data_IF_886123748711
#
_entry.id   IF_886123748711
#
_cell.length_a   1.000
_cell.length_b   1.000
_cell.length_c   1.000
_cell.angle_alpha   90.00
_cell.angle_beta   90.00
_cell.angle_gamma   90.00
#
_symmetry.space_group_name_H-M   'P 1'
#
loop_
_entity.id
_entity.type
_entity.pdbx_description
1 polymer ?
#
# COMPACT_ATOMS: atom_id res chain seq x y z
N UNK A 1 48.63 -61.19 17.53
CA UNK A 1 47.98 -59.84 17.77
C UNK A 1 47.62 -59.62 16.07
N UNK A 2 46.32 -59.13 16.22
CA UNK A 2 45.73 -58.50 15.25
C UNK A 2 45.52 -57.02 15.12
N UNK A 3 46.14 -56.53 14.05
CA UNK A 3 46.27 -55.04 14.26
C UNK A 3 44.81 -54.86 13.36
N UNK A 4 43.70 -54.68 14.08
CA UNK A 4 42.65 -53.83 13.22
C UNK A 4 42.55 -52.38 12.66
N UNK A 5 42.87 -52.38 11.19
CA UNK A 5 42.96 -51.11 10.52
C UNK A 5 41.16 -50.51 10.22
N UNK A 6 40.87 -49.27 11.34
CA UNK A 6 40.31 -48.36 11.20
C UNK A 6 40.12 -47.80 10.04
N UNK A 7 39.40 -48.24 8.90
CA UNK A 7 39.15 -46.96 8.07
C UNK A 7 38.26 -45.91 8.46
N UNK A 8 38.54 -44.91 8.90
CA UNK A 8 38.07 -43.73 8.67
C UNK A 8 37.82 -43.04 7.27
N UNK A 9 36.35 -43.47 6.92
CA UNK A 9 35.27 -42.85 5.69
C UNK A 9 35.13 -41.65 6.44
N UNK A 10 36.05 -40.56 6.04
CA UNK A 10 35.53 -39.21 5.98
C UNK A 10 34.23 -38.86 5.00
N UNK A 11 33.13 -38.85 5.18
CA UNK A 11 32.15 -38.13 4.44
C UNK A 11 32.39 -36.68 4.31
N UNK A 12 32.95 -36.31 3.13
CA UNK A 12 33.02 -34.92 2.66
C UNK A 12 31.40 -34.59 2.38
N UNK A 13 30.69 -34.29 3.06
CA UNK A 13 29.96 -33.28 2.90
C UNK A 13 30.22 -32.12 2.24
N UNK A 14 29.83 -32.15 0.91
CA UNK A 14 29.91 -31.14 -0.16
C UNK A 14 29.20 -30.25 0.06
N UNK A 15 29.40 -29.33 1.58
CA UNK A 15 28.25 -28.23 1.67
C UNK A 15 28.71 -27.41 0.40
N UNK A 16 28.17 -27.29 -0.64
CA UNK A 16 28.11 -26.12 -1.58
C UNK A 16 27.41 -24.65 -1.04
N UNK A 17 28.56 -23.75 -0.42
CA UNK A 17 28.23 -22.43 -0.31
C UNK A 17 27.74 -21.81 -1.66
N UNK A 18 26.76 -21.78 -1.34
CA UNK A 18 25.99 -20.96 -2.46
C UNK A 18 26.50 -19.68 -2.17
N UNK A 19 27.54 -18.72 -2.99
CA UNK A 19 28.06 -17.80 -1.99
C UNK A 19 26.86 -16.67 -2.18
N UNK A 20 26.37 -16.33 -1.07
CA UNK A 20 25.84 -15.19 -1.21
C UNK A 20 26.60 -13.84 -1.88
N UNK A 21 26.09 -13.61 -2.51
CA UNK A 21 26.61 -12.13 -2.97
C UNK A 21 26.21 -10.63 -1.34
N UNK A 22 27.36 -10.12 -1.46
CA UNK A 22 26.72 -9.50 -0.28
C UNK A 22 26.75 -7.81 -1.48
N UNK A 23 26.02 -7.06 -1.16
CA UNK A 23 25.98 -5.93 -1.76
C UNK A 23 26.47 -4.88 -0.24
N UNK A 24 27.55 -4.50 -0.32
CA UNK A 24 28.14 -3.17 0.74
C UNK A 24 27.83 -2.09 0.30
N UNK A 25 27.46 -1.34 1.18
CA UNK A 25 27.10 -0.01 1.00
C UNK A 25 28.41 0.99 0.47
N UNK A 26 28.58 1.21 -0.40
CA UNK A 26 29.70 2.55 -0.88
C UNK A 26 30.02 3.71 0.05
N UNK A 27 28.35 4.10 0.98
CA UNK A 27 29.10 5.48 1.91
C UNK A 27 28.44 6.28 0.58
N UNK A 28 28.30 6.20 -0.50
CA UNK A 28 28.30 7.64 -1.66
C UNK A 28 26.38 7.31 -2.16
N UNK A 29 25.70 8.58 -1.79
CA UNK A 29 24.48 8.46 -2.48
C UNK A 29 24.23 9.11 -3.68
N UNK A 30 23.56 8.89 -4.73
CA UNK A 30 23.19 9.37 -6.55
C UNK A 30 21.92 9.38 -6.22
N UNK A 31 21.76 10.33 -7.33
CA UNK A 31 20.21 10.22 -8.33
C UNK A 31 20.40 9.73 -9.61
N UNK A 32 20.04 9.17 -9.30
CA UNK A 32 19.68 8.03 -11.43
C UNK A 32 18.16 8.33 -12.00
N UNK A 33 18.15 9.08 -13.18
CA UNK A 33 16.80 9.08 -13.69
C UNK A 33 17.06 7.63 -14.78
N UNK A 34 15.52 7.38 -14.64
CA UNK A 34 15.27 5.81 -15.49
C UNK A 34 13.90 6.15 -16.39
N UNK A 35 14.60 6.32 -17.53
CA UNK A 35 13.21 6.43 -18.49
C UNK A 35 12.62 5.11 -18.87
N UNK A 36 11.29 5.28 -18.75
CA UNK A 36 10.27 3.99 -18.62
C UNK A 36 9.20 4.20 -20.15
N UNK A 37 9.43 3.33 -20.42
CA UNK A 37 7.44 3.35 -21.55
C UNK A 37 6.58 3.66 -20.98
N UNK A 38 5.64 3.85 -21.67
CA UNK A 38 4.33 4.28 -20.93
C UNK A 38 3.32 3.16 -20.11
N UNK A 39 2.95 3.22 -19.64
CA UNK A 39 2.18 2.11 -18.69
C UNK A 39 0.45 3.05 -17.90
N UNK A 40 -0.47 2.31 -17.52
CA UNK A 40 -0.96 2.49 -16.75
C UNK A 40 -1.63 2.03 -15.70
N UNK A 41 -0.77 1.13 -14.89
CA UNK A 41 -0.60 0.40 -13.93
C UNK A 41 0.85 0.47 -13.46
N UNK A 42 1.06 0.45 -11.96
CA UNK A 42 1.73 0.59 -11.28
C UNK A 42 1.83 -0.74 -10.32
N UNK A 43 3.05 -1.54 -10.14
CA UNK A 43 3.41 -2.48 -9.34
C UNK A 43 4.81 -2.41 -8.49
N UNK A 44 4.31 -2.58 -7.23
CA UNK A 44 5.64 -1.95 -6.33
C UNK A 44 5.41 -3.37 -5.28
N UNK A 45 6.85 -3.83 -5.33
CA UNK A 45 7.13 -5.08 -4.01
C UNK A 45 7.60 -5.27 -3.33
N UNK A 46 8.31 -4.16 -2.77
CA UNK A 46 9.82 -3.76 -2.45
C UNK A 46 9.51 -3.14 -1.04
N UNK A 47 10.06 -3.10 0.43
CA UNK A 47 9.77 -3.01 1.78
C UNK A 47 10.67 -1.96 1.59
N UNK A 48 12.07 -1.96 0.85
CA UNK A 48 13.03 -0.80 0.78
C UNK A 48 12.84 0.10 0.80
N UNK A 49 12.04 0.11 -0.54
CA UNK A 49 11.16 1.62 -1.04
C UNK A 49 10.68 2.71 -0.22
N UNK A 50 11.23 3.66 -0.39
CA UNK A 50 10.19 4.82 -0.13
C UNK A 50 9.56 5.83 -1.15
N UNK A 51 8.46 5.83 -1.16
CA UNK A 51 7.92 6.36 -2.73
C UNK A 51 7.15 7.83 -2.72
N UNK A 52 7.98 8.67 -3.26
CA UNK A 52 6.82 9.78 -3.66
C UNK A 52 5.93 9.81 -5.19
N UNK A 53 4.86 9.56 -4.93
CA UNK A 53 3.92 9.92 -6.15
C UNK A 53 3.87 11.52 -6.51
N UNK A 54 4.45 11.83 -7.81
CA UNK A 54 4.44 12.83 -8.24
C UNK A 54 3.30 13.03 -9.96
N UNK A 55 2.30 14.02 -9.53
CA UNK A 55 1.65 13.97 -10.60
C UNK A 55 2.64 14.80 -11.79
N UNK A 56 2.38 13.78 -13.03
CA UNK A 56 3.52 14.46 -13.83
C UNK A 56 3.03 13.19 -15.32
N UNK A 57 3.57 13.59 -16.86
CA UNK A 57 3.20 12.77 -17.94
C UNK A 57 4.24 12.42 -18.36
N UNK A 58 5.94 13.07 -17.43
CA UNK A 58 7.14 12.66 -18.02
C UNK A 58 7.14 11.20 -17.50
N UNK A 59 8.37 10.20 -17.81
CA UNK A 59 8.32 9.14 -17.65
C UNK A 59 9.57 8.74 -17.21
N UNK A 60 9.58 9.24 -16.78
CA UNK A 60 11.30 9.74 -15.82
C UNK A 60 11.09 9.39 -14.76
N UNK A 61 11.67 8.52 -13.96
CA UNK A 61 11.38 7.68 -12.62
C UNK A 61 13.24 8.40 -12.15
N UNK A 62 13.00 8.96 -11.17
CA UNK A 62 14.18 9.12 -10.08
C UNK A 62 14.60 8.92 -8.94
N UNK A 63 15.54 8.19 -8.69
CA UNK A 63 16.10 6.60 -7.49
C UNK A 63 17.13 7.38 -7.08
N UNK A 64 17.27 8.03 -5.77
CA UNK A 64 18.10 8.16 -5.03
C UNK A 64 18.44 6.98 -4.27
N UNK A 65 19.58 6.33 -4.27
CA UNK A 65 20.00 5.17 -3.83
C UNK A 65 21.78 5.27 -3.23
N UNK A 66 22.10 4.41 -2.71
CA UNK A 66 23.79 3.92 -2.92
C UNK A 66 24.20 3.68 -4.08
N UNK A 67 25.12 4.05 -4.71
CA UNK A 67 25.40 4.19 -5.79
C UNK A 67 26.24 2.31 -6.14
N UNK A 68 26.74 1.38 -5.03
CA UNK A 68 26.64 -0.04 -4.80
C UNK A 68 25.11 -1.08 -5.68
N UNK A 69 24.16 0.00 -5.07
CA UNK A 69 22.24 -0.49 -5.43
C UNK A 69 22.24 -0.10 -6.33
N UNK A 70 22.63 0.96 -7.49
CA UNK A 70 21.65 1.08 -8.29
C UNK A 70 21.18 0.24 -9.62
N UNK A 71 22.61 -0.57 -9.90
CA UNK A 71 22.76 -1.60 -10.78
C UNK A 71 21.42 -2.87 -10.45
N UNK A 72 21.13 -3.27 -8.95
CA UNK A 72 20.24 -4.19 -8.99
C UNK A 72 18.65 -3.78 -9.04
N UNK A 73 18.51 -2.48 -8.42
CA UNK A 73 17.24 -1.49 -9.15
C UNK A 73 16.91 -1.63 -10.26
N UNK A 74 15.48 -2.15 -10.48
CA UNK A 74 15.21 -2.59 -12.21
C UNK A 74 13.93 -1.61 -11.88
N UNK A 75 13.54 -0.87 -12.96
CA UNK A 75 12.45 0.01 -13.34
C UNK A 75 12.19 -0.69 -14.97
N UNK A 76 11.01 -1.41 -14.93
CA UNK A 76 10.48 -1.59 -16.31
C UNK A 76 9.02 -1.41 -16.59
N UNK A 77 8.64 -1.73 -18.08
CA UNK A 77 6.96 -1.50 -18.28
C UNK A 77 7.05 -3.16 -18.81
N UNK A 78 6.07 -4.09 -18.49
CA UNK A 78 5.10 -5.28 -18.93
C UNK A 78 3.97 -4.94 -18.92
N UNK A 79 3.22 -5.25 -20.07
CA UNK A 79 2.25 -5.20 -20.53
C UNK A 79 1.21 -3.95 -19.80
N UNK A 80 1.86 -2.61 -19.80
CA UNK A 80 1.19 -1.39 -19.25
C UNK A 80 1.07 -1.31 -17.52
N UNK A 81 2.10 -2.41 -17.18
CA UNK A 81 2.35 -2.31 -15.76
C UNK A 81 4.00 -1.60 -15.90
N UNK A 82 4.04 -0.76 -14.87
CA UNK A 82 5.72 -0.43 -14.30
C UNK A 82 5.61 -1.41 -13.13
N UNK A 83 6.99 -1.97 -13.16
CA UNK A 83 7.06 -2.93 -11.92
C UNK A 83 8.83 -2.27 -11.84
N UNK A 84 8.71 -2.04 -10.51
CA UNK A 84 9.61 -1.49 -9.49
C UNK A 84 10.30 -2.67 -8.61
N UNK A 85 11.57 -3.18 -8.50
CA UNK A 85 12.10 -4.34 -7.49
C UNK A 85 13.33 -4.27 -7.36
N UNK A 86 13.85 -5.00 -6.89
CA UNK A 86 15.30 -5.02 -6.82
C UNK A 86 15.72 -6.66 -7.22
N UNK A 87 16.36 -6.58 -8.31
CA UNK A 87 16.96 -8.06 -8.87
C UNK A 87 18.15 -8.39 -8.32
N UNK A 88 18.26 -9.63 -7.77
CA UNK A 88 19.57 -9.74 -7.30
C UNK A 88 19.69 -11.62 -7.73
N UNK A 89 20.74 -11.37 -8.54
CA UNK A 89 21.62 -13.38 -9.19
C UNK A 89 21.63 -13.97 -7.40
N UNK A 90 20.65 -15.16 -7.57
CA UNK A 90 21.18 -15.96 -6.44
C UNK A 90 21.31 -15.55 -5.02
N UNK A 91 20.63 -16.09 -3.94
CA UNK A 91 20.56 -15.65 -2.84
C UNK A 91 21.31 -14.33 -2.05
N UNK A 92 20.97 -13.77 -2.38
CA UNK A 92 22.11 -12.28 -2.50
C UNK A 92 21.18 -11.59 -1.33
N UNK A 93 22.02 -11.03 -0.18
CA UNK A 93 21.59 -10.40 1.05
C UNK A 93 22.42 -8.95 0.44
N UNK A 94 21.27 -7.89 0.17
CA UNK A 94 22.24 -6.51 -0.03
C UNK A 94 21.45 -5.84 1.32
N UNK A 95 23.05 -4.97 1.74
CA UNK A 95 22.94 -4.49 3.13
C UNK A 95 22.94 -3.16 2.63
N UNK A 96 21.36 -1.86 3.10
CA UNK A 96 21.33 -0.67 2.06
C UNK A 96 21.98 0.23 4.04
N UNK A 97 22.36 1.45 3.74
CA UNK A 97 22.25 2.21 5.30
C UNK A 97 21.44 3.03 5.14
N UNK A 98 20.73 2.83 3.84
CA UNK A 98 19.51 4.39 4.15
C UNK A 98 17.98 3.59 3.11
N UNK A 99 17.32 4.45 2.81
CA UNK A 99 15.95 4.09 2.16
C UNK A 99 16.41 4.24 0.75
N UNK A 100 16.01 3.47 -0.41
CA UNK A 100 16.22 3.80 -1.62
C UNK A 100 14.73 4.57 -1.63
N UNK A 101 15.29 5.95 -2.34
CA UNK A 101 13.97 6.88 -2.61
C UNK A 101 13.70 7.07 -4.14
N UNK A 102 12.38 7.01 -4.10
CA UNK A 102 12.00 6.91 -5.28
C UNK A 102 10.84 7.96 -5.65
N UNK A 103 10.54 8.52 -6.76
CA UNK A 103 10.13 9.69 -7.28
C UNK A 103 9.41 9.34 -8.26
N UNK A 104 8.15 9.05 -8.30
CA UNK A 104 7.33 8.33 -9.37
C UNK A 104 6.45 9.48 -9.94
N UNK A 105 6.09 9.42 -11.36
CA UNK A 105 5.11 10.30 -12.31
C UNK A 105 4.18 9.15 -11.55
N UNK A 106 3.16 9.62 -11.90
CA UNK A 106 1.53 9.70 -11.76
C UNK A 106 0.63 10.49 -13.02
N UNK A 107 0.44 9.82 -14.32
CA UNK A 107 -0.43 10.15 -15.10
C UNK A 107 -1.58 10.25 -14.95
N UNK A 108 -2.67 10.92 -15.61
CA UNK A 108 -3.65 10.97 -15.84
C UNK A 108 -4.06 9.74 -16.39
N UNK A 109 -3.78 8.93 -16.70
CA UNK A 109 -3.99 7.72 -17.43
C UNK A 109 -3.82 6.52 -16.36
N UNK A 110 -3.10 6.78 -15.62
CA UNK A 110 -3.19 5.48 -14.14
C UNK A 110 -4.28 4.97 -13.91
N UNK A 111 -4.43 3.99 -14.17
CA UNK A 111 -5.63 3.28 -13.39
C UNK A 111 -5.65 2.76 -12.18
N UNK A 112 -4.15 2.20 -12.03
CA UNK A 112 -4.44 0.84 -11.08
C UNK A 112 -2.88 1.15 -10.31
N UNK A 113 -2.91 1.21 -9.35
CA UNK A 113 -1.39 1.90 -8.41
C UNK A 113 -1.61 0.35 -7.21
N UNK A 114 -0.58 -0.25 -7.35
CA UNK A 114 -0.77 -1.67 -6.52
C UNK A 114 0.26 -1.51 -5.40
N UNK A 115 0.78 -1.31 -4.09
CA UNK A 115 1.62 -1.77 -3.19
C UNK A 115 1.74 -3.00 -2.37
N UNK A 116 2.31 -3.46 -2.69
CA UNK A 116 2.10 -5.38 -2.17
C UNK A 116 3.01 -5.12 -0.92
N UNK A 117 4.44 -4.54 -1.01
CA UNK A 117 5.21 -4.13 -0.24
C UNK A 117 5.81 -2.82 0.02
N UNK A 118 5.81 -2.21 0.85
CA UNK A 118 6.31 -0.32 0.46
C UNK A 118 7.33 -0.23 2.09
N UNK A 119 8.08 0.81 1.80
CA UNK A 119 8.21 1.89 2.85
C UNK A 119 7.36 2.65 3.48
N UNK A 120 7.73 3.46 3.22
CA UNK A 120 7.18 4.92 2.97
C UNK A 120 6.27 5.29 1.89
N UNK A 121 5.04 5.72 1.73
CA UNK A 121 4.33 6.12 0.21
C UNK A 121 4.21 7.68 0.67
N UNK A 122 4.25 8.78 -0.18
CA UNK A 122 3.34 9.86 0.09
C UNK A 122 3.49 10.68 -1.91
N UNK A 123 2.91 12.04 -1.84
CA UNK A 123 2.45 12.71 -2.67
C UNK A 123 3.31 13.62 -2.21
N UNK A 124 3.90 14.26 -3.74
CA UNK A 124 4.64 15.34 -3.87
C UNK A 124 3.39 16.52 -3.43
N UNK A 125 2.54 16.06 -3.95
CA UNK A 125 0.95 17.03 -4.36
C UNK A 125 -0.51 16.43 -3.99
N UNK A 126 -1.16 17.16 -4.04
CA UNK A 126 -2.49 16.16 -4.25
C UNK A 126 -2.57 15.24 -5.40
N UNK A 127 -2.50 14.49 -4.80
CA UNK A 127 -2.69 13.43 -6.33
C UNK A 127 -3.86 13.36 -7.52
N UNK A 128 -4.05 13.78 -8.29
CA UNK A 128 -5.76 13.87 -9.45
C UNK A 128 -5.64 13.27 -10.25
N UNK A 129 -6.90 12.42 -10.22
CA UNK A 129 -6.96 10.90 -11.40
C UNK A 129 -8.38 11.01 -11.39
N UNK A 130 -9.15 10.60 -12.58
CA UNK A 130 -10.59 10.79 -13.00
C UNK A 130 -10.90 9.38 -12.31
N UNK A 131 -10.25 8.31 -12.28
CA UNK A 131 -11.02 6.96 -11.78
C UNK A 131 -9.23 5.93 -11.64
N UNK A 132 -9.29 5.75 -10.06
CA UNK A 132 -8.19 4.98 -9.89
C UNK A 132 -8.46 3.84 -8.71
N UNK A 133 -7.74 2.66 -9.15
CA UNK A 133 -7.46 1.50 -7.93
C UNK A 133 -6.42 1.73 -7.08
N UNK A 134 -6.25 1.74 -6.24
CA UNK A 134 -5.33 2.15 -5.29
C UNK A 134 -4.92 1.03 -4.15
N UNK A 135 -4.42 0.22 -4.16
CA UNK A 135 -4.12 -0.86 -3.03
C UNK A 135 -3.01 -1.27 -2.77
N UNK A 136 -2.89 -1.26 -1.56
CA UNK A 136 -2.03 -1.38 -0.42
C UNK A 136 -1.95 -2.17 0.64
N UNK A 137 -0.87 -3.23 0.34
CA UNK A 137 -1.41 -4.66 0.97
C UNK A 137 -0.13 -4.46 2.59
N UNK A 138 1.03 -3.96 2.56
CA UNK A 138 2.01 -3.92 3.61
C UNK A 138 2.49 -2.73 3.07
N UNK A 139 2.51 -1.66 4.21
CA UNK A 139 2.77 -0.66 4.15
C UNK A 139 3.26 0.59 5.20
N UNK A 140 4.16 0.97 5.48
CA UNK A 140 5.02 1.54 6.63
C UNK A 140 4.23 2.64 6.98
N UNK A 141 4.13 3.85 6.38
CA UNK A 141 3.97 4.68 6.76
C UNK A 141 3.02 5.13 5.33
N UNK A 142 2.11 6.53 5.33
CA UNK A 142 0.91 6.91 4.47
C UNK A 142 1.38 8.00 4.61
N UNK A 143 1.19 9.10 3.22
CA UNK A 143 0.84 10.55 3.39
C UNK A 143 0.29 10.67 1.82
N UNK A 144 -1.21 10.29 1.82
CA UNK A 144 -1.88 10.17 0.68
C UNK A 144 -3.03 11.71 0.45
N UNK A 145 -2.71 12.48 0.08
CA UNK A 145 -3.79 13.71 -0.68
C UNK A 145 -4.28 13.50 -1.91
N UNK A 146 -5.75 12.57 -1.97
CA UNK A 146 -6.37 12.30 -3.07
C UNK A 146 -7.40 12.82 -2.94
N UNK A 147 -7.39 13.25 -4.73
CA UNK A 147 -8.25 13.95 -5.43
C UNK A 147 -9.15 12.75 -7.04
N UNK A 148 -9.15 12.24 -6.39
CA UNK A 148 -10.05 11.08 -7.40
C UNK A 148 -11.95 10.61 -7.43
N UNK A 149 -12.17 10.88 -9.00
CA UNK A 149 -13.71 11.04 -8.49
C UNK A 149 -13.86 9.83 -8.62
N UNK A 150 -13.57 8.80 -9.08
CA UNK A 150 -14.57 7.15 -8.71
C UNK A 150 -12.91 6.27 -8.07
N UNK A 151 -13.15 6.56 -6.51
CA UNK A 151 -11.63 5.78 -6.39
C UNK A 151 -12.42 4.20 -5.75
N UNK A 152 -11.51 2.88 -6.24
CA UNK A 152 -11.63 2.21 -5.21
C UNK A 152 -9.92 2.05 -4.24
N UNK A 153 -10.47 2.03 -2.98
CA UNK A 153 -8.86 2.63 -1.95
C UNK A 153 -9.02 1.04 -1.01
N UNK A 154 -7.99 0.09 -1.37
CA UNK A 154 -8.13 -0.81 -0.49
C UNK A 154 -6.37 -0.53 0.55
N UNK A 155 -7.23 -0.92 1.86
CA UNK A 155 -5.77 -0.90 2.56
C UNK A 155 -5.81 -1.46 3.40
N UNK A 156 -4.88 -2.39 3.41
CA UNK A 156 -4.24 -3.62 4.36
C UNK A 156 -3.47 -3.44 5.52
N UNK A 157 -2.43 -4.14 5.60
CA UNK A 157 -1.64 -3.12 6.94
C UNK A 157 -0.94 -2.27 6.84
N UNK A 158 -1.42 -0.79 7.32
CA UNK A 158 -0.79 0.34 7.61
C UNK A 158 -0.40 0.83 8.94
N UNK A 159 0.61 1.22 8.89
CA UNK A 159 1.34 1.23 10.32
C UNK A 159 0.50 2.92 10.84
N UNK A 160 0.87 3.79 10.07
CA UNK A 160 0.11 4.79 10.55
C UNK A 160 0.57 5.82 9.10
N UNK A 161 -0.30 6.92 9.15
CA UNK A 161 -0.53 8.26 8.41
C UNK A 161 -1.39 8.86 8.00
N UNK A 162 -1.64 9.38 7.35
CA UNK A 162 -2.55 10.29 6.69
C UNK A 162 -2.97 10.29 4.97
N UNK A 163 -4.42 10.12 4.78
CA UNK A 163 -5.47 9.65 3.54
C UNK A 163 -6.30 10.96 3.70
N UNK A 164 -5.93 12.28 3.19
CA UNK A 164 -6.78 12.96 2.30
C UNK A 164 -7.58 12.80 1.35
N UNK A 165 -8.85 12.59 1.25
CA UNK A 165 -10.05 12.53 0.35
C UNK A 165 -10.60 13.51 -0.40
N UNK A 166 -10.91 13.45 -1.47
CA UNK A 166 -11.40 14.27 -2.49
C UNK A 166 -12.54 13.51 -3.35
N UNK A 167 -13.30 12.86 -3.22
CA UNK A 167 -13.96 11.90 -4.26
C UNK A 167 -15.58 11.91 -4.50
N UNK A 168 -15.94 11.49 -5.55
CA UNK A 168 -17.21 11.85 -5.90
C UNK A 168 -18.19 10.44 -5.19
N UNK A 169 -17.31 9.30 -5.90
CA UNK A 169 -17.81 7.61 -5.14
C UNK A 169 -15.99 6.79 -4.73
N UNK A 170 -16.60 6.99 -3.56
CA UNK A 170 -15.07 6.20 -3.04
C UNK A 170 -15.59 4.60 -3.04
N UNK A 171 -14.80 3.50 -3.24
CA UNK A 171 -15.15 2.22 -2.78
C UNK A 171 -14.02 1.69 -1.59
N UNK A 172 -14.40 1.20 -0.38
CA UNK A 172 -13.21 1.23 0.72
C UNK A 172 -13.11 -0.39 0.87
N UNK A 173 -12.05 -0.93 0.68
CA UNK A 173 -11.36 -2.08 1.53
C UNK A 173 -10.96 -1.74 3.00
N UNK A 174 -11.01 -2.06 4.15
CA UNK A 174 -10.02 -1.95 5.04
C UNK A 174 -9.75 -3.17 6.07
N UNK A 175 -8.23 -3.65 5.90
CA UNK A 175 -8.29 -4.42 6.94
C UNK A 175 -6.81 -4.21 7.86
N UNK A 176 -6.96 -4.24 8.96
CA UNK A 176 -5.46 -4.65 10.45
C UNK A 176 -5.50 -2.73 9.66
N UNK A 177 -6.17 -2.02 9.56
CA UNK A 177 -5.65 0.07 9.65
C UNK A 177 -5.56 -0.20 11.14
N UNK A 178 -4.05 0.99 11.06
CA UNK A 178 -3.84 1.68 12.88
C UNK A 178 -3.71 2.67 12.42
N UNK A 179 -3.99 3.86 13.63
CA UNK A 179 -3.33 5.17 13.72
C UNK A 179 -3.18 6.20 11.65
N UNK A 180 -4.22 5.98 11.19
CA UNK A 180 -4.51 6.23 9.84
C UNK A 180 -5.53 7.32 10.10
N UNK A 181 -5.21 8.68 9.91
CA UNK A 181 -5.81 9.84 10.24
C UNK A 181 -6.54 10.17 8.51
N UNK A 182 -7.54 9.56 8.16
CA UNK A 182 -8.66 10.34 6.82
C UNK A 182 -8.83 11.58 7.49
N UNK A 183 -9.01 12.17 6.55
CA UNK A 183 -9.38 13.71 6.33
C UNK A 183 -10.69 13.99 4.67
N UNK A 184 -11.57 15.02 4.43
CA UNK A 184 -12.11 15.51 3.61
C UNK A 184 -12.89 15.18 3.00
N UNK A 185 -13.78 15.01 1.78
CA UNK A 185 -14.82 14.78 1.16
C UNK A 185 -15.42 14.04 0.50
N UNK A 186 -16.64 12.91 0.42
CA UNK A 186 -16.37 11.99 -0.32
C UNK A 186 -18.13 12.00 -0.73
N UNK A 187 -18.63 11.58 -1.78
CA UNK A 187 -20.22 12.06 -2.12
C UNK A 187 -20.80 10.84 -1.94
N UNK A 188 -20.30 9.70 -2.41
CA UNK A 188 -20.74 8.13 -2.00
C UNK A 188 -19.56 7.36 -1.77
N UNK A 189 -20.04 6.59 0.30
CA UNK A 189 -18.74 6.14 0.26
C UNK A 189 -19.54 4.49 -0.52
N UNK A 190 -19.17 3.50 -0.58
CA UNK A 190 -19.16 2.39 -0.75
C UNK A 190 -18.15 1.64 0.18
N UNK A 191 -19.00 0.79 1.44
CA UNK A 191 -17.79 0.10 2.09
C UNK A 191 -17.90 -1.46 2.03
N UNK A 192 -16.74 -2.07 1.44
CA UNK A 192 -16.80 -3.95 1.01
C UNK A 192 -16.60 -4.49 2.30
N UNK A 193 -15.69 -3.87 3.44
CA UNK A 193 -15.09 -4.89 4.26
C UNK A 193 -14.20 -3.97 5.36
N UNK A 194 -14.83 -4.12 6.89
CA UNK A 194 -13.69 -3.38 7.66
C UNK A 194 -13.29 -4.41 8.56
N UNK A 195 -11.66 -5.09 8.90
CA UNK A 195 -11.26 -5.31 10.13
C UNK A 195 -10.09 -4.60 10.61
N UNK A 196 -11.04 -4.20 11.67
CA UNK A 196 -10.20 -3.04 13.26
C UNK A 196 -10.98 -2.05 13.25
N UNK A 197 -10.25 -0.66 13.18
CA UNK A 197 -10.64 0.60 13.59
C UNK A 197 -10.81 1.43 12.30
N UNK A 198 -11.47 2.15 12.28
CA UNK A 198 -11.47 2.52 10.88
C UNK A 198 -12.67 3.96 11.68
N UNK A 199 -11.20 5.11 11.58
CA UNK A 199 -11.89 6.37 12.03
C UNK A 199 -11.84 7.62 10.68
N UNK A 200 -13.17 7.80 10.17
CA UNK A 200 -13.73 8.98 9.01
C UNK A 200 -14.55 10.06 9.65
N UNK A 201 -14.14 10.28 11.31
CA UNK A 201 -15.08 11.31 11.72
C UNK A 201 -14.52 12.75 11.06
N UNK A 202 -13.40 12.76 10.54
CA UNK A 202 -12.76 13.97 9.86
C UNK A 202 -13.10 14.02 7.92
N UNK A 203 -13.81 12.89 7.88
CA UNK A 203 -14.63 12.89 6.35
C UNK A 203 -16.09 13.09 6.41
N UNK A 204 -16.09 13.94 5.47
CA UNK A 204 -17.67 14.23 5.30
C UNK A 204 -18.11 13.74 4.26
N UNK A 205 -18.81 12.51 4.42
CA UNK A 205 -19.29 11.53 3.45
C UNK A 205 -21.05 12.07 3.43
N UNK A 206 -21.86 12.45 2.04
CA UNK A 206 -22.82 12.45 1.88
C UNK A 206 -23.65 11.09 2.26
N UNK A 207 -23.62 10.07 1.45
CA UNK A 207 -23.90 8.76 1.45
C UNK A 207 -23.28 7.61 2.02
N UNK A 208 -23.62 6.78 2.65
CA UNK A 208 -23.01 5.82 3.43
C UNK A 208 -23.65 4.18 2.62
N UNK A 209 -23.04 3.46 2.23
CA UNK A 209 -23.49 2.12 1.71
C UNK A 209 -22.93 0.99 2.10
N UNK A 210 -23.77 0.35 3.03
CA UNK A 210 -22.32 -0.83 3.32
C UNK A 210 -22.90 -2.47 2.71
N UNK A 211 -21.90 -2.65 1.51
CA UNK A 211 -22.05 -3.77 0.86
C UNK A 211 -21.66 -5.25 1.71
N UNK A 212 -22.68 -5.47 2.53
CA UNK A 212 -22.46 -6.78 2.85
C UNK A 212 -21.45 -7.01 4.15
N UNK A 213 -21.29 -5.80 4.79
CA UNK A 213 -19.77 -5.79 5.30
C UNK A 213 -20.62 -6.98 6.54
N UNK A 214 -19.24 -7.99 6.46
CA UNK A 214 -18.83 -8.91 7.86
C UNK A 214 -17.68 -8.03 8.13
N UNK A 215 -17.32 -7.77 9.85
CA UNK A 215 -16.22 -7.39 10.12
C UNK A 215 -16.23 -7.53 11.44
N UNK A 216 -15.05 -7.26 12.27
CA UNK A 216 -14.81 -6.75 13.64
C UNK A 216 -14.07 -5.30 14.06
N UNK A 217 -14.56 -5.07 14.88
CA UNK A 217 -14.20 -3.60 15.33
C UNK A 217 -15.04 -2.42 15.27
N UNK A 218 -14.36 -1.47 15.17
CA UNK A 218 -15.34 0.19 15.31
C UNK A 218 -14.89 1.05 14.30
N UNK A 219 -16.22 1.77 13.50
CA UNK A 219 -15.69 2.33 12.28
C UNK A 219 -15.93 3.45 13.24
N UNK A 220 -15.89 4.82 12.35
CA UNK A 220 -16.55 6.16 12.99
C UNK A 220 -16.67 7.02 11.78
N UNK A 221 -17.71 7.73 11.26
CA UNK A 221 -18.18 8.11 10.36
C UNK A 221 -18.82 9.75 10.73
N UNK A 222 -18.53 10.45 9.98
CA UNK A 222 -19.55 11.56 9.42
C UNK A 222 -20.66 11.66 8.09
N UNK A 223 -21.69 11.77 8.45
CA UNK A 223 -22.53 11.19 7.31
C UNK A 223 -23.92 12.68 7.35
N UNK A 224 -23.96 12.98 6.47
CA UNK A 224 -24.86 14.43 6.09
C UNK A 224 -26.38 13.54 5.46
N UNK A 225 -26.35 12.66 4.65
CA UNK A 225 -27.70 12.38 3.75
C UNK A 225 -28.18 10.76 4.61
N UNK A 226 -27.51 9.73 4.13
CA UNK A 226 -27.83 8.51 3.92
C UNK A 226 -26.70 7.37 4.51
N UNK A 227 -27.30 6.17 5.31
CA UNK A 227 -26.54 5.44 5.74
C UNK A 227 -27.60 3.97 5.50
N UNK A 228 -26.90 3.22 4.21
CA UNK A 228 -28.16 1.93 4.47
C UNK A 228 -26.95 0.91 4.08
N UNK A 229 -27.85 0.05 4.05
CA UNK A 229 -26.72 -1.45 3.59
C UNK A 229 -27.38 -2.46 5.03
N UNK A 230 -26.25 -3.65 5.09
CA UNK A 230 -25.72 -4.70 5.54
C UNK A 230 -24.43 -4.58 6.49
N UNK A 231 -24.55 -4.96 8.17
CA UNK A 231 -23.77 -5.17 8.93
C UNK A 231 -24.20 -6.49 10.01
N UNK A 232 -22.67 -7.16 9.47
CA UNK A 232 -22.59 -8.27 10.49
C UNK A 232 -21.26 -8.40 11.30
N UNK A 233 -21.21 -9.28 12.05
CA UNK A 233 -19.88 -9.79 12.75
C UNK A 233 -20.15 -9.12 13.98
N UNK A 234 -19.21 -8.63 14.32
CA UNK A 234 -18.86 -8.37 16.13
C UNK A 234 -18.23 -6.40 15.57
N UNK A 235 -19.24 -5.81 14.75
CA UNK A 235 -18.90 -4.41 14.49
C UNK A 235 -19.98 -3.03 14.85
N UNK A 236 -19.17 -2.48 15.63
CA UNK A 236 -19.79 -1.15 16.00
C UNK A 236 -19.77 -0.24 14.88
N UNK A 237 -20.56 0.18 14.62
CA UNK A 237 -20.45 1.75 13.89
C UNK A 237 -21.46 2.78 14.50
N UNK A 238 -20.39 4.25 14.60
CA UNK A 238 -20.60 5.36 15.33
C UNK A 238 -20.78 6.11 14.36
N UNK A 239 -22.05 6.85 14.11
CA UNK A 239 -21.86 7.94 13.25
C UNK A 239 -22.35 9.15 14.05
N UNK A 240 -22.22 10.58 13.05
CA UNK A 240 -22.59 11.87 13.46
C UNK A 240 -22.90 12.42 12.16
N UNK A 241 -23.60 13.44 12.49
CA UNK A 241 -24.28 14.38 11.22
C UNK A 241 -25.92 13.68 10.95
N UNK A 242 -26.63 14.33 10.34
CA UNK A 242 -28.11 13.95 10.24
C UNK A 242 -28.34 12.88 9.21
N UNK A 243 -27.71 12.28 8.90
CA UNK A 243 -28.20 10.77 8.03
C UNK A 243 -29.32 10.15 8.91
N UNK A 244 -30.48 9.60 7.61
CA UNK A 244 -31.08 8.61 7.95
C UNK A 244 -30.69 7.31 7.69
N UNK A 245 -30.69 7.09 9.09
CA UNK A 245 -30.41 5.11 9.23
C UNK A 245 -31.20 4.37 8.50
N UNK A 246 -30.63 3.59 7.93
CA UNK A 246 -31.65 2.13 7.28
C UNK A 246 -30.99 1.00 7.19
N UNK A 247 -29.79 0.97 7.86
CA UNK A 247 -29.00 -0.32 8.22
C UNK A 247 -29.57 -1.55 8.68
N UNK A 248 -29.27 -2.98 8.26
CA UNK A 248 -29.73 -3.85 8.72
C UNK A 248 -28.93 -4.50 9.28
N UNK A 249 -28.61 -4.60 10.44
CA UNK A 249 -27.75 -5.10 11.71
C UNK A 249 -27.93 -6.45 11.90
N UNK A 250 -26.81 -7.52 11.96
CA UNK A 250 -26.81 -9.13 12.43
C UNK A 250 -26.05 -9.06 13.23
N UNK A 251 -25.86 -10.32 13.63
CA UNK A 251 -25.01 -10.85 15.05
C UNK A 251 -25.04 -9.59 16.14
N UNK A 252 -23.66 -9.45 16.33
CA UNK A 252 -23.36 -8.61 17.60
C UNK A 252 -22.61 -7.35 17.07
N UNK A 253 -23.12 -7.11 15.96
CA UNK A 253 -23.09 -5.50 15.81
C UNK A 253 -23.70 -4.33 16.16
N UNK A 254 -23.92 -3.14 16.07
CA UNK A 254 -24.93 -2.43 15.99
C UNK A 254 -24.34 -0.91 15.14
N UNK A 255 -25.29 -0.09 15.11
CA UNK A 255 -25.24 1.13 14.65
C UNK A 255 -25.45 2.42 15.67
N UNK A 256 -24.97 3.42 16.21
CA UNK A 256 -25.26 4.09 17.24
C UNK A 256 -24.99 5.75 16.44
N UNK A 257 -26.03 6.45 16.68
CA UNK A 257 -25.61 8.21 16.24
C UNK A 257 -25.03 8.40 17.61
N UNK A 258 -24.17 9.65 17.42
CA UNK A 258 -23.37 10.48 18.69
C UNK A 258 -24.00 11.64 18.32
#
# INVERSE_FOLDING_TARGET
>A
MKRKLFFLIAFLVGITMYGQTVYEPSGKRSVKTVEVGHYKNIFIDESHFDITLRNSRDRQIQIEADDAIHPIIKARVEKDTLKLNIETEGGVVFITTGKINISLPVSEEVQKIHFKMAGNISCEKELKLKKAAIEMEYVSNLNLPLRVDDLQLKIGLARKGSVSLQSKNCTLYSRGVKNIAFSGKVGNLEIEGCDGNLNFENVRVENVFFKEVNGIGTMRLWVEDTLKGSISGILTVQYKGNAANEVTVSGISKVVKQ
#
